data_IF_043324012126
#
_entry.id   IF_043324012126
#
_cell.length_a   1.000
_cell.length_b   1.000
_cell.length_c   1.000
_cell.angle_alpha   90.00
_cell.angle_beta   90.00
_cell.angle_gamma   90.00
#
_symmetry.space_group_name_H-M   'P 1'
#
loop_
_entity.id
_entity.type
_entity.pdbx_description
1 polymer ?
#
# COMPACT_ATOMS: atom_id res chain seq x y z
N UNK A 1 12.31 24.08 -1.24
CA UNK A 1 11.75 24.80 -0.48
C UNK A 1 11.35 24.03 1.11
N UNK A 2 11.47 24.03 2.12
CA UNK A 2 11.49 23.09 3.39
C UNK A 2 10.96 24.11 4.22
N UNK A 3 9.29 23.96 4.24
CA UNK A 3 8.78 24.44 5.11
C UNK A 3 9.23 23.61 6.96
N UNK A 4 9.28 24.56 7.98
CA UNK A 4 9.28 23.91 9.08
C UNK A 4 8.13 24.33 10.02
N UNK A 5 6.86 25.19 9.29
CA UNK A 5 5.36 25.24 9.94
C UNK A 5 4.57 24.84 8.99
N UNK A 6 2.94 25.22 9.63
CA UNK A 6 2.16 25.23 9.02
C UNK A 6 1.75 26.71 7.65
N UNK A 7 2.64 27.57 8.53
CA UNK A 7 2.13 29.18 7.91
C UNK A 7 3.75 28.75 6.75
N UNK A 8 4.79 28.46 7.08
CA UNK A 8 5.87 28.63 5.69
C UNK A 8 4.93 27.14 4.80
N UNK A 9 4.31 26.66 5.17
CA UNK A 9 3.88 25.83 3.91
C UNK A 9 2.89 26.22 3.17
N UNK A 10 1.92 26.68 3.99
CA UNK A 10 1.05 28.05 3.15
C UNK A 10 1.35 28.99 2.25
N UNK A 11 2.42 29.31 2.65
CA UNK A 11 3.33 30.80 1.76
C UNK A 11 3.87 29.84 0.59
N UNK A 12 5.13 28.64 0.99
CA UNK A 12 5.45 27.80 -0.58
C UNK A 12 4.04 27.60 -1.19
N UNK A 13 3.28 27.46 -1.23
CA UNK A 13 2.06 26.37 -1.76
C UNK A 13 1.51 27.88 -2.43
N UNK A 14 1.00 28.69 -1.76
CA UNK A 14 0.06 29.55 -2.54
C UNK A 14 1.26 30.72 -3.60
N UNK A 15 2.70 30.61 -3.52
CA UNK A 15 3.78 31.32 -4.40
C UNK A 15 4.25 30.55 -5.34
N UNK A 16 3.58 29.20 -5.38
CA UNK A 16 4.02 28.29 -6.77
C UNK A 16 3.64 28.32 -7.87
N UNK A 17 3.65 27.92 -8.73
CA UNK A 17 3.38 28.00 -10.10
C UNK A 17 2.87 26.59 -10.28
N UNK A 18 3.91 25.53 -10.23
CA UNK A 18 3.81 23.88 -9.42
C UNK A 18 4.98 23.23 -8.72
N UNK A 19 4.61 22.27 -7.71
CA UNK A 19 5.64 21.97 -6.86
C UNK A 19 5.62 20.19 -7.25
N UNK A 20 6.58 19.93 -6.86
CA UNK A 20 6.93 17.94 -5.95
C UNK A 20 6.64 18.14 -5.00
N UNK A 21 5.75 17.51 -4.49
CA UNK A 21 5.80 16.96 -3.25
C UNK A 21 6.44 16.23 -2.45
N UNK A 22 7.40 16.07 -1.84
CA UNK A 22 7.94 14.74 -1.15
C UNK A 22 8.48 14.91 0.35
N UNK A 23 8.71 14.06 0.66
CA UNK A 23 8.84 13.66 2.22
C UNK A 23 10.22 13.44 2.08
N UNK A 24 10.53 11.81 2.13
CA UNK A 24 12.02 11.17 2.05
C UNK A 24 12.39 11.08 0.67
N UNK A 25 11.49 11.34 -0.34
CA UNK A 25 11.19 10.81 -2.26
C UNK A 25 11.63 9.89 -2.10
N UNK A 26 11.38 8.65 -1.42
CA UNK A 26 11.31 7.25 -1.59
C UNK A 26 10.67 6.38 -2.67
N UNK A 27 9.36 7.26 -2.90
CA UNK A 27 8.28 6.72 -3.78
C UNK A 27 8.50 7.44 -5.51
N UNK A 28 9.75 8.04 -5.73
CA UNK A 28 9.86 9.02 -6.73
C UNK A 28 9.59 8.16 -8.20
N UNK A 29 10.66 6.67 -7.82
CA UNK A 29 10.40 5.66 -8.45
C UNK A 29 8.99 5.63 -9.20
N UNK A 30 8.32 5.81 -8.18
CA UNK A 30 6.59 4.79 -8.90
C UNK A 30 6.06 5.59 -9.52
N UNK A 31 4.50 5.41 -10.57
CA UNK A 31 3.94 6.05 -11.43
C UNK A 31 4.54 6.74 -11.97
N UNK A 32 3.71 7.80 -13.23
CA UNK A 32 4.37 8.94 -13.90
C UNK A 32 5.36 10.09 -13.09
N UNK A 33 6.17 10.28 -13.53
CA UNK A 33 7.39 11.47 -12.97
C UNK A 33 6.41 12.51 -12.81
N UNK A 34 6.86 13.55 -11.85
CA UNK A 34 6.22 14.43 -11.83
C UNK A 34 7.13 15.97 -12.80
N UNK A 35 6.29 16.42 -13.01
CA UNK A 35 7.20 17.59 -13.96
C UNK A 35 6.47 18.91 -13.29
N UNK A 36 7.43 19.37 -12.58
CA UNK A 36 7.03 20.66 -11.71
C UNK A 36 8.49 21.72 -11.59
N UNK A 37 8.20 23.33 -11.10
CA UNK A 37 9.13 24.12 -11.49
C UNK A 37 9.73 23.99 -9.97
N UNK A 38 9.55 23.57 -9.14
CA UNK A 38 9.61 23.53 -7.68
C UNK A 38 9.95 22.54 -6.95
N UNK A 39 10.67 22.50 -6.08
CA UNK A 39 10.65 21.07 -4.86
C UNK A 39 10.02 21.98 -3.51
N UNK A 40 8.63 20.80 -2.55
CA UNK A 40 8.55 20.89 -1.76
C UNK A 40 8.60 19.65 -0.41
N UNK A 41 9.87 19.77 0.09
CA UNK A 41 9.87 18.69 1.11
C UNK A 41 9.98 19.17 2.57
N UNK A 42 9.03 18.10 2.71
CA UNK A 42 8.37 17.76 4.41
C UNK A 42 9.11 17.54 4.71
N UNK A 43 10.49 16.89 5.07
CA UNK A 43 11.91 16.43 6.07
C UNK A 43 11.60 17.34 7.06
N UNK A 44 11.31 18.67 7.67
CA UNK A 44 11.28 19.54 8.46
C UNK A 44 9.97 19.47 9.27
N UNK A 45 8.86 18.93 8.50
CA UNK A 45 7.78 18.79 9.43
C UNK A 45 7.40 17.19 9.74
N UNK A 46 8.47 16.77 11.09
CA UNK A 46 9.16 15.46 11.66
C UNK A 46 8.74 15.97 13.12
N UNK A 47 7.60 15.56 13.53
CA UNK A 47 7.26 15.38 14.85
C UNK A 47 6.30 14.45 15.48
N UNK A 48 6.17 14.05 16.31
CA UNK A 48 4.50 12.96 16.86
C UNK A 48 4.24 14.38 18.09
N UNK A 49 3.05 14.04 17.30
CA UNK A 49 2.31 15.58 17.98
C UNK A 49 1.51 14.82 19.23
N UNK A 50 0.68 13.73 19.21
CA UNK A 50 0.15 13.05 20.23
C UNK A 50 0.32 12.16 20.20
N UNK A 51 0.09 10.41 20.98
CA UNK A 51 0.32 9.49 21.32
C UNK A 51 -0.34 9.18 22.60
N UNK A 52 -1.63 8.69 22.52
CA UNK A 52 -2.02 8.18 23.63
C UNK A 52 -2.40 6.43 23.36
N UNK A 53 -1.60 5.86 23.86
CA UNK A 53 -1.83 4.15 23.25
C UNK A 53 -2.81 3.28 23.78
N UNK A 54 -3.58 3.72 25.51
CA UNK A 54 -4.72 3.47 25.79
C UNK A 54 -5.60 3.45 24.75
N UNK A 55 -6.07 5.14 24.06
CA UNK A 55 -6.88 5.35 23.06
C UNK A 55 -6.76 4.63 22.01
N UNK A 56 -5.44 3.86 21.38
CA UNK A 56 -5.15 3.51 20.36
C UNK A 56 -5.40 4.94 18.76
N UNK A 57 -4.70 5.54 19.33
CA UNK A 57 -4.51 7.37 18.64
C UNK A 57 -3.04 7.68 18.45
N UNK A 58 -2.58 7.61 17.29
CA UNK A 58 -1.24 8.35 16.89
C UNK A 58 -1.36 9.07 15.95
N UNK A 59 -0.62 10.64 16.19
CA UNK A 59 -0.64 11.40 15.72
C UNK A 59 0.72 12.15 15.25
N UNK A 60 0.69 12.28 14.23
CA UNK A 60 2.26 13.00 13.96
C UNK A 60 2.61 14.02 13.00
N UNK A 61 3.43 14.93 12.19
CA UNK A 61 4.01 15.54 11.35
C UNK A 61 3.63 14.62 10.18
N UNK A 62 3.44 15.24 8.63
CA UNK A 62 3.45 14.51 8.03
C UNK A 62 4.71 13.77 7.40
N UNK A 63 5.91 14.70 7.52
CA UNK A 63 7.56 14.63 6.98
C UNK A 63 7.59 13.56 7.60
N UNK A 64 7.49 13.38 9.55
CA UNK A 64 7.79 12.43 10.41
C UNK A 64 7.92 10.80 9.58
N UNK A 65 9.29 10.39 10.20
CA UNK A 65 10.12 9.17 9.06
C UNK A 65 9.34 8.13 9.69
N UNK A 66 8.70 7.11 8.57
CA UNK A 66 7.85 6.07 9.20
C UNK A 66 8.47 5.07 10.76
N UNK A 67 9.16 4.58 10.21
CA UNK A 67 10.51 4.12 11.06
C UNK A 67 10.40 4.54 12.48
N UNK A 68 10.51 5.80 12.67
CA UNK A 68 10.70 6.36 14.51
C UNK A 68 8.99 6.20 14.27
N UNK A 69 8.08 6.40 13.52
CA UNK A 69 6.41 6.36 14.20
C UNK A 69 6.22 4.71 14.46
N UNK A 70 7.03 3.77 13.51
CA UNK A 70 6.94 2.37 13.88
C UNK A 70 7.92 2.15 15.21
N UNK A 71 9.07 2.65 15.45
CA UNK A 71 9.71 2.19 16.76
C UNK A 71 8.76 2.95 18.23
N UNK A 72 8.28 4.13 17.95
CA UNK A 72 7.10 4.49 18.95
C UNK A 72 5.93 3.77 19.56
N UNK A 73 5.66 3.52 18.34
CA UNK A 73 4.21 2.32 18.52
C UNK A 73 4.74 0.93 18.87
N UNK A 74 5.84 0.42 18.77
CA UNK A 74 6.11 -1.10 19.83
C UNK A 74 6.82 -1.19 21.00
N UNK A 75 7.20 0.29 21.32
CA UNK A 75 7.44 0.29 22.66
C UNK A 75 6.27 -0.07 23.47
N UNK A 76 4.64 0.83 22.86
CA UNK A 76 3.59 0.18 23.30
C UNK A 76 2.94 -0.76 23.07
N UNK A 77 3.95 -2.26 22.34
CA UNK A 77 3.59 -3.05 21.68
C UNK A 77 2.15 -2.85 20.66
N UNK A 78 2.26 -2.18 20.03
CA UNK A 78 1.48 -1.51 18.99
C UNK A 78 1.97 -1.36 17.74
N UNK A 79 1.47 -1.11 16.69
CA UNK A 79 1.21 -1.43 14.95
C UNK A 79 0.76 -0.73 14.35
N UNK A 80 1.22 -0.16 12.69
CA UNK A 80 0.05 0.01 11.73
C UNK A 80 -0.29 -1.24 11.57
N UNK A 81 -1.66 -1.35 11.53
CA UNK A 81 -2.36 -2.86 11.47
C UNK A 81 -2.46 -3.40 9.80
N UNK A 82 -2.15 -2.30 9.16
CA UNK A 82 -1.97 -2.41 7.77
C UNK A 82 -1.01 -2.59 7.07
N UNK A 83 -0.10 -3.51 7.61
CA UNK A 83 1.24 -3.67 7.09
C UNK A 83 2.40 -2.40 6.24
N UNK A 84 2.21 -1.86 6.07
CA UNK A 84 2.81 -0.30 5.24
C UNK A 84 3.93 -1.23 4.74
N UNK A 85 4.25 -1.57 3.40
CA UNK A 85 5.37 -2.07 3.03
C UNK A 85 6.68 -0.97 2.85
N UNK A 86 7.72 -2.07 3.04
CA UNK A 86 8.95 -1.33 2.56
C UNK A 86 9.69 -1.58 1.20
N UNK A 87 9.30 -0.77 0.42
CA UNK A 87 10.03 -1.02 -1.29
C UNK A 87 11.32 -0.21 -1.74
N UNK A 88 11.78 0.13 -0.02
CA UNK A 88 13.07 0.60 -0.41
C UNK A 88 14.27 -0.36 -1.41
N UNK A 89 14.49 -1.85 -0.85
CA UNK A 89 15.10 -2.27 -1.68
C UNK A 89 14.83 -2.31 -2.77
N UNK A 90 13.48 -2.19 -3.56
CA UNK A 90 12.99 -2.43 -4.92
C UNK A 90 13.21 -1.61 -5.88
N UNK A 91 12.98 -0.70 -5.02
CA UNK A 91 13.03 1.07 -5.43
C UNK A 91 14.36 2.13 -5.36
N UNK A 92 15.48 0.61 -4.87
CA UNK A 92 16.91 1.37 -4.57
C UNK A 92 17.03 2.41 -3.70
N UNK A 93 15.81 2.72 -2.92
CA UNK A 93 16.09 3.73 -2.10
C UNK A 93 16.52 3.13 -0.28
N UNK A 94 17.31 4.09 0.43
CA UNK A 94 17.39 4.25 1.53
C UNK A 94 16.98 4.26 2.64
N UNK A 95 15.83 4.60 2.73
CA UNK A 95 14.80 5.18 3.73
C UNK A 95 13.08 4.10 3.49
N UNK A 96 12.49 4.03 4.69
CA UNK A 96 11.23 3.58 4.59
C UNK A 96 10.17 4.68 4.41
N UNK A 97 10.42 5.78 4.16
CA UNK A 97 9.44 6.79 3.78
C UNK A 97 9.18 7.71 5.18
N UNK A 98 8.48 9.02 4.72
CA UNK A 98 7.05 9.45 5.46
C UNK A 98 6.15 8.71 5.81
N UNK A 99 5.39 9.58 6.82
CA UNK A 99 3.89 8.76 7.42
C UNK A 99 2.88 9.90 6.29
N UNK A 100 3.14 10.66 5.47
CA UNK A 100 2.56 11.72 4.81
C UNK A 100 2.55 10.96 3.28
N UNK A 101 3.95 10.47 3.10
CA UNK A 101 4.30 9.50 1.74
C UNK A 101 3.58 7.84 1.62
N UNK A 102 3.25 7.42 3.04
CA UNK A 102 2.82 6.48 3.17
C UNK A 102 0.73 6.39 3.43
N UNK A 103 0.34 7.50 3.25
CA UNK A 103 -0.99 7.51 3.48
C UNK A 103 -1.42 8.36 1.96
N UNK A 104 -0.69 9.40 1.44
CA UNK A 104 -0.60 9.64 0.12
C UNK A 104 -0.57 8.28 -0.74
N UNK A 105 0.28 7.32 -1.18
CA UNK A 105 0.12 6.18 -1.57
C UNK A 105 -0.96 4.95 -1.46
N UNK A 106 -1.54 4.99 -0.32
CA UNK A 106 -2.30 3.65 0.46
C UNK A 106 -1.84 2.40 0.02
N UNK A 107 -0.50 2.17 0.31
CA UNK A 107 0.39 0.64 0.22
C UNK A 107 -0.05 0.34 1.20
N UNK A 108 -0.78 -0.89 1.24
CA UNK A 108 -0.86 -1.86 2.44
C UNK A 108 -0.34 -3.01 1.88
N UNK A 109 -0.25 -3.88 3.02
CA UNK A 109 0.28 -5.03 2.76
C UNK A 109 -0.41 -6.68 3.15
N UNK A 110 -0.22 -7.97 3.23
CA UNK A 110 -0.79 -9.04 3.39
C UNK A 110 -2.04 -8.83 4.54
N UNK A 111 -2.11 -8.45 5.73
CA UNK A 111 -2.72 -8.02 6.66
C UNK A 111 -3.88 -7.03 6.14
N UNK A 112 -4.07 -6.25 5.11
CA UNK A 112 -5.10 -5.89 4.51
C UNK A 112 -6.74 -6.61 4.24
N UNK A 113 -6.16 -7.98 4.47
CA UNK A 113 -7.80 -8.77 4.14
C UNK A 113 -8.45 -8.75 5.54
N UNK A 114 -7.85 -8.62 6.27
CA UNK A 114 -8.07 -8.58 8.04
C UNK A 114 -8.11 -7.19 8.94
N UNK A 115 -7.19 -6.48 8.69
CA UNK A 115 -7.03 -5.56 9.12
C UNK A 115 -7.41 -3.73 8.16
N UNK A 116 -7.56 -4.08 7.00
CA UNK A 116 -8.31 -2.82 5.64
C UNK A 116 -6.89 -2.39 5.58
N UNK A 117 -7.24 -1.45 4.62
CA UNK A 117 -6.34 -0.39 4.11
C UNK A 117 -5.80 0.68 4.83
N UNK A 118 -4.71 1.52 4.53
CA UNK A 118 -4.59 2.44 5.29
C UNK A 118 -5.31 3.73 5.03
N UNK A 119 -6.14 4.04 4.42
CA UNK A 119 -7.61 4.30 4.27
C UNK A 119 -8.35 4.17 5.71
N UNK A 120 -8.42 3.03 5.68
CA UNK A 120 -9.22 2.50 7.08
C UNK A 120 -8.63 2.70 8.17
N UNK A 121 -7.87 3.05 8.58
CA UNK A 121 -6.56 3.96 9.44
C UNK A 121 -6.73 5.14 9.87
N UNK A 122 -6.99 5.48 8.48
CA UNK A 122 -6.35 7.57 8.90
C UNK A 122 -8.24 8.08 9.55
N UNK A 123 -8.05 8.34 10.91
CA UNK A 123 -8.97 8.95 11.33
C UNK A 123 -9.13 10.82 11.24
N UNK A 124 -7.79 11.48 10.86
CA UNK A 124 -8.08 12.72 10.29
C UNK A 124 -6.61 13.57 9.84
N UNK A 125 -6.54 14.71 9.45
CA UNK A 125 -5.78 15.28 9.14
C UNK A 125 -5.89 16.56 9.05
N UNK A 126 -4.87 17.38 9.10
CA UNK A 126 -4.52 18.93 8.80
C UNK A 126 -3.91 19.11 7.53
N UNK A 127 -3.89 20.01 6.58
CA UNK A 127 -3.60 20.01 5.09
C UNK A 127 -3.71 21.49 4.71
N UNK A 128 -3.26 21.65 3.58
CA UNK A 128 -3.12 22.95 2.62
C UNK A 128 -3.76 22.13 1.31
N UNK A 129 -4.48 22.65 0.89
CA UNK A 129 -4.80 22.63 -0.80
C UNK A 129 -3.93 23.01 -1.97
N UNK A 130 -4.24 23.04 -2.67
CA UNK A 130 -3.35 23.70 -4.30
C UNK A 130 -3.96 24.77 -4.12
N UNK A 131 -5.17 25.17 -3.76
CA UNK A 131 -5.58 27.26 -3.10
C UNK A 131 -4.67 27.82 -2.12
N UNK A 132 -3.79 27.35 -1.24
CA UNK A 132 -2.81 27.44 0.22
C UNK A 132 -4.31 28.09 0.94
N UNK A 133 -5.62 27.22 0.75
CA UNK A 133 -6.48 27.62 1.89
C UNK A 133 -5.92 26.02 3.19
N UNK A 134 -5.81 26.49 4.46
CA UNK A 134 -5.66 25.53 5.68
C UNK A 134 -6.73 25.17 5.77
N UNK A 135 -6.85 23.74 6.22
CA UNK A 135 -8.28 22.57 6.26
C UNK A 135 -8.15 21.69 6.86
N UNK A 136 -8.78 21.09 7.69
CA UNK A 136 -8.87 20.08 8.70
C UNK A 136 -10.13 19.31 8.39
N UNK A 137 -9.76 17.93 8.65
CA UNK A 137 -11.09 16.91 8.24
C UNK A 137 -10.93 15.85 9.27
N UNK A 138 -12.18 15.00 9.63
CA UNK A 138 -11.75 14.02 10.76
C UNK A 138 -11.35 14.89 12.21
N UNK A 139 -11.27 13.35 12.92
CA UNK A 139 -10.42 13.44 14.08
C UNK A 139 -9.94 12.90 15.11
N UNK A 140 -9.90 12.80 16.02
CA UNK A 140 -9.21 11.86 17.05
C UNK A 140 -10.18 10.69 17.06
N UNK A 141 -11.23 10.48 16.68
CA UNK A 141 -12.53 9.47 16.94
C UNK A 141 -12.56 8.66 16.01
N UNK A 142 -12.97 7.29 16.15
CA UNK A 142 -13.08 6.53 15.57
C UNK A 142 -14.32 6.64 14.48
N UNK A 143 -15.66 6.95 15.07
CA UNK A 143 -17.00 7.22 14.37
C UNK A 143 -16.99 8.42 13.97
N UNK A 144 -16.98 8.97 12.37
CA UNK A 144 -17.40 10.49 12.18
C UNK A 144 -18.94 10.27 11.50
N UNK A 145 -19.83 11.16 11.65
CA UNK A 145 -21.16 10.95 11.52
C UNK A 145 -21.58 12.27 10.42
N UNK A 146 -20.88 12.86 10.12
CA UNK A 146 -21.30 14.34 9.52
C UNK A 146 -20.33 14.56 8.52
N UNK A 147 -20.73 15.16 7.16
CA UNK A 147 -19.69 15.68 6.28
C UNK A 147 -19.25 14.56 5.71
N UNK A 148 -18.35 14.76 4.25
CA UNK A 148 -17.88 14.03 3.39
C UNK A 148 -16.65 13.04 4.56
N UNK A 149 -16.11 12.20 4.01
CA UNK A 149 -15.08 11.27 4.30
C UNK A 149 -13.91 11.75 3.57
N UNK A 150 -13.10 13.06 4.03
CA UNK A 150 -12.18 13.84 3.16
C UNK A 150 -10.61 13.01 3.63
N UNK A 151 -10.62 12.08 4.87
CA UNK A 151 -9.49 11.34 5.63
C UNK A 151 -9.34 9.91 4.33
N UNK A 152 -10.30 9.63 3.67
CA UNK A 152 -10.56 8.56 2.17
C UNK A 152 -10.25 8.74 1.75
N UNK A 153 -10.84 10.11 1.25
CA UNK A 153 -10.22 11.21 0.01
C UNK A 153 -8.76 11.59 -0.34
N UNK A 154 -8.34 11.79 0.77
CA UNK A 154 -6.94 12.10 0.63
C UNK A 154 -6.08 10.64 0.79
N UNK A 155 -6.72 9.80 1.44
CA UNK A 155 -5.23 8.63 1.30
C UNK A 155 -5.17 8.00 -0.14
N UNK A 156 -4.27 7.88 -0.17
CA UNK A 156 -4.18 7.34 -1.93
C UNK A 156 -4.35 8.58 -3.08
N UNK A 157 -4.26 9.80 -2.73
CA UNK A 157 -4.27 10.87 -3.76
C UNK A 157 -2.84 11.43 -4.21
N UNK A 158 -1.57 10.72 -4.06
CA UNK A 158 -1.05 10.83 -4.22
C UNK A 158 -0.41 12.15 -3.76
N UNK A 159 -0.32 13.77 -3.28
CA UNK A 159 -0.47 14.38 -2.36
C UNK A 159 -0.64 15.46 -4.19
N UNK A 160 -1.57 14.68 -4.61
CA UNK A 160 -2.29 16.23 -5.98
C UNK A 160 -3.70 16.62 -5.29
N UNK A 161 -4.47 16.46 -4.54
CA UNK A 161 -5.11 17.33 -4.29
C UNK A 161 -4.52 18.21 -3.04
N UNK A 162 -3.67 17.73 -1.94
CA UNK A 162 -3.63 18.78 -0.72
C UNK A 162 -2.04 18.18 -0.52
N UNK A 163 -1.90 18.96 0.78
CA UNK A 163 -0.42 18.74 1.04
C UNK A 163 -0.94 18.57 2.14
N UNK A 164 -0.66 17.22 3.20
CA UNK A 164 -0.68 16.73 4.70
C UNK A 164 0.28 17.73 5.31
N UNK A 165 -0.12 18.61 6.30
CA UNK A 165 0.63 18.65 7.66
C UNK A 165 1.01 17.79 8.77
N UNK A 166 -0.29 17.38 8.90
CA UNK A 166 -0.66 16.51 10.61
C UNK A 166 -1.28 15.80 10.07
N UNK A 167 -1.47 14.48 10.80
CA UNK A 167 -1.94 13.05 10.43
C UNK A 167 -2.06 12.41 11.71
N UNK A 168 -3.53 11.59 11.76
CA UNK A 168 -3.56 11.27 12.89
C UNK A 168 -4.31 9.72 12.05
N UNK A 169 -3.80 9.06 13.04
CA UNK A 169 -3.77 7.51 13.05
C UNK A 169 -4.54 6.61 13.48
N UNK A 170 -5.72 5.71 13.83
CA UNK A 170 -6.11 4.35 14.10
C UNK A 170 -5.17 3.78 14.45
N UNK A 171 -4.24 2.77 15.88
CA UNK A 171 -2.99 2.06 15.74
C UNK A 171 -3.97 0.76 16.20
N UNK A 172 -3.26 -0.53 16.02
CA UNK A 172 -3.80 -1.93 16.78
C UNK A 172 -2.71 -2.21 17.73
N UNK A 173 -3.19 -2.85 18.75
CA UNK A 173 -2.11 -4.09 19.20
C UNK A 173 -1.29 -4.93 18.75
N UNK A 174 -0.36 -5.63 18.87
CA UNK A 174 0.61 -5.97 18.19
C UNK A 174 -0.03 -7.61 18.64
N UNK A 175 -0.17 -8.65 17.54
CA UNK A 175 -0.70 -10.19 18.08
C UNK A 175 1.04 -10.50 18.96
N UNK A 176 0.16 -11.76 19.72
CA UNK A 176 1.11 -11.65 20.79
C UNK A 176 1.73 -13.18 20.07
N UNK A 177 1.33 -13.80 19.02
CA UNK A 177 2.03 -14.76 18.45
C UNK A 177 1.52 -15.03 16.52
N UNK A 178 1.86 -15.54 16.18
CA UNK A 178 1.84 -16.04 14.68
C UNK A 178 1.86 -17.25 14.58
N UNK A 179 1.33 -17.53 14.07
CA UNK A 179 1.36 -19.01 12.96
C UNK A 179 1.44 -19.39 11.46
N UNK A 180 2.07 -19.83 10.45
CA UNK A 180 1.86 -20.04 9.38
C UNK A 180 1.47 -21.58 8.70
N UNK A 181 0.45 -21.64 8.42
CA UNK A 181 0.48 -22.97 7.93
C UNK A 181 0.96 -23.00 6.28
N UNK A 182 1.69 -23.93 5.73
CA UNK A 182 2.12 -23.83 4.40
C UNK A 182 1.53 -25.24 3.56
N UNK A 183 0.93 -25.13 2.41
CA UNK A 183 0.16 -25.94 1.85
C UNK A 183 1.27 -25.94 0.22
N UNK A 184 1.75 -27.15 0.35
CA UNK A 184 2.87 -27.38 -0.69
C UNK A 184 2.07 -27.72 -1.80
N UNK A 185 2.98 -27.71 -3.30
CA UNK A 185 2.82 -28.88 -4.75
C UNK A 185 1.62 -27.74 -5.51
N UNK A 186 0.65 -26.80 -4.95
CA UNK A 186 -0.44 -26.18 -5.18
C UNK A 186 -0.33 -25.99 -6.87
N UNK A 187 -0.88 -26.07 -8.00
CA UNK A 187 -0.88 -25.14 -9.23
C UNK A 187 -1.55 -23.92 -8.95
N UNK A 188 -1.51 -22.54 -9.63
CA UNK A 188 -2.27 -21.47 -9.27
C UNK A 188 -3.66 -21.24 -9.37
N UNK A 189 -4.29 -22.16 -9.50
CA UNK A 189 -5.57 -22.35 -9.78
C UNK A 189 -6.26 -22.70 -8.41
N UNK A 190 -5.41 -23.72 -7.91
CA UNK A 190 -5.66 -24.61 -6.78
C UNK A 190 -5.32 -23.81 -5.20
N UNK A 191 -4.12 -23.08 -5.51
CA UNK A 191 -4.08 -22.29 -4.58
C UNK A 191 -4.71 -21.01 -4.38
N UNK A 192 -5.67 -20.24 -5.49
CA UNK A 192 -6.42 -19.16 -5.45
C UNK A 192 -7.93 -20.34 -4.42
N UNK A 193 -8.17 -21.19 -4.78
CA UNK A 193 -9.42 -22.57 -3.72
C UNK A 193 -9.23 -22.64 -2.63
N UNK A 194 -7.78 -22.93 -2.58
CA UNK A 194 -7.18 -22.85 -1.12
C UNK A 194 -7.13 -21.79 -0.34
N UNK A 195 -6.75 -20.55 -0.41
CA UNK A 195 -6.85 -19.50 -0.04
C UNK A 195 -8.31 -19.25 0.11
N UNK A 196 -8.95 -19.09 -0.63
CA UNK A 196 -10.02 -18.72 -0.74
C UNK A 196 -10.94 -19.85 0.49
N UNK A 197 -10.53 -21.01 0.33
CA UNK A 197 -10.98 -22.09 1.75
C UNK A 197 -10.77 -21.63 3.05
N UNK A 198 -9.69 -21.43 3.35
CA UNK A 198 -8.93 -20.58 4.24
C UNK A 198 -9.90 -19.54 4.90
N UNK A 199 -9.72 -18.09 3.87
CA UNK A 199 -10.80 -17.15 4.59
C UNK A 199 -11.97 -17.31 4.72
N UNK A 200 -12.51 -18.56 4.09
CA UNK A 200 -14.05 -18.62 4.14
C UNK A 200 -14.41 -19.58 5.52
N UNK A 201 -13.00 -19.90 6.41
CA UNK A 201 -13.12 -20.53 7.82
C UNK A 201 -13.42 -19.60 8.64
N UNK A 202 -13.60 -20.22 9.92
CA UNK A 202 -13.53 -19.56 11.36
C UNK A 202 -12.23 -19.36 12.06
N UNK A 203 -11.11 -19.48 11.65
CA UNK A 203 -9.82 -19.52 11.84
C UNK A 203 -9.38 -17.88 11.46
N UNK A 204 -9.88 -16.83 11.60
CA UNK A 204 -10.06 -15.32 10.90
C UNK A 204 -8.17 -15.33 10.31
N UNK A 205 -8.29 -15.86 9.37
CA UNK A 205 -6.84 -15.75 8.57
C UNK A 205 -5.95 -14.34 8.60
N UNK A 206 -5.05 -13.50 8.51
CA UNK A 206 -4.61 -12.37 8.15
C UNK A 206 -3.66 -11.91 7.42
N UNK A 207 -2.82 -13.11 6.90
CA UNK A 207 -2.31 -13.35 5.24
C UNK A 207 -2.78 -14.64 4.29
N UNK A 208 -2.67 -14.43 3.37
CA UNK A 208 -3.09 -15.63 2.65
C UNK A 208 -2.12 -15.23 1.03
N UNK A 209 -1.09 -15.96 0.99
CA UNK A 209 -0.21 -15.59 -0.30
C UNK A 209 -0.16 -17.06 -1.08
N UNK A 210 0.38 -16.80 -2.11
CA UNK A 210 1.24 -18.10 -2.99
C UNK A 210 2.26 -17.84 -3.79
N UNK A 211 3.13 -18.36 -3.42
CA UNK A 211 4.54 -18.39 -4.53
C UNK A 211 4.82 -19.25 -5.48
N UNK A 212 4.75 -19.36 -6.85
CA UNK A 212 4.44 -19.85 -7.80
C UNK A 212 5.96 -20.84 -7.54
N UNK A 213 7.15 -20.18 -7.78
CA UNK A 213 8.63 -20.67 -8.05
C UNK A 213 8.49 -21.75 -7.09
N UNK A 214 8.02 -21.81 -5.69
CA UNK A 214 7.80 -23.12 -4.67
C UNK A 214 6.90 -24.37 -4.73
N UNK A 215 5.91 -23.58 -5.33
CA UNK A 215 4.13 -23.73 -5.38
C UNK A 215 3.95 -23.93 -4.06
N UNK A 216 4.19 -22.87 -3.08
CA UNK A 216 3.98 -22.90 -1.68
C UNK A 216 2.66 -21.82 -1.44
N UNK A 217 1.95 -22.40 -0.86
CA UNK A 217 0.33 -21.35 -0.10
C UNK A 217 0.64 -21.03 1.09
N UNK A 218 0.98 -20.01 1.57
CA UNK A 218 0.95 -20.05 2.67
C UNK A 218 -0.03 -19.01 3.45
N UNK A 219 -0.58 -19.55 4.54
CA UNK A 219 -1.91 -18.58 5.50
C UNK A 219 -1.25 -18.95 6.78
N UNK A 220 -1.59 -17.26 7.19
CA UNK A 220 -1.36 -17.08 8.50
C UNK A 220 -2.23 -16.59 9.35
N UNK A 221 -2.74 -17.06 10.55
CA UNK A 221 -3.14 -16.48 11.66
C UNK A 221 -2.04 -15.92 12.80
N UNK A 222 -3.22 -14.95 13.41
CA UNK A 222 -2.23 -13.84 14.65
C UNK A 222 -3.62 -13.84 15.42
N UNK A 223 -2.44 -13.99 16.93
CA UNK A 223 -3.54 -13.58 18.47
C UNK A 223 -2.91 -14.19 19.51
N UNK A 224 -3.64 -14.47 20.40
CA UNK A 224 -3.25 -15.12 22.19
C UNK A 224 -2.81 -17.22 21.49
N UNK A 225 -1.67 -17.41 22.01
CA UNK A 225 -1.31 -18.91 21.84
C UNK A 225 -2.20 -19.67 21.60
N UNK A 226 -3.17 -19.95 22.73
CA UNK A 226 -4.00 -20.62 22.71
C UNK A 226 -5.22 -20.75 22.21
N UNK A 227 -5.76 -19.57 21.66
CA UNK A 227 -6.14 -19.72 20.45
C UNK A 227 -5.70 -19.65 19.23
N UNK A 228 -4.95 -19.81 19.01
CA UNK A 228 -4.30 -20.22 17.77
C UNK A 228 -3.92 -21.69 17.32
N UNK A 229 -3.76 -22.57 18.50
CA UNK A 229 -3.99 -24.03 18.39
C UNK A 229 -5.32 -24.29 17.67
N UNK A 230 -6.16 -23.70 18.67
CA UNK A 230 -7.71 -24.00 18.08
C UNK A 230 -7.69 -24.19 16.58
N UNK A 231 -7.54 -22.86 16.44
CA UNK A 231 -7.51 -22.42 14.46
C UNK A 231 -6.70 -22.97 14.08
N UNK A 232 -5.72 -23.32 14.43
CA UNK A 232 -4.58 -24.05 13.23
C UNK A 232 -5.01 -25.36 13.09
N UNK A 233 -5.85 -26.23 14.01
CA UNK A 233 -6.57 -27.43 13.96
C UNK A 233 -7.82 -27.75 12.66
N UNK A 234 -8.38 -26.29 13.11
CA UNK A 234 -9.37 -25.80 11.77
C UNK A 234 -8.92 -26.00 10.34
N UNK A 235 -7.89 -25.08 10.49
CA UNK A 235 -7.16 -24.63 9.04
C UNK A 235 -6.90 -25.89 8.66
N UNK A 236 -6.18 -27.01 9.13
CA UNK A 236 -5.71 -28.10 9.27
C UNK A 236 -6.56 -29.27 8.04
N UNK A 237 -7.88 -29.01 8.75
CA UNK A 237 -8.69 -29.82 8.49
C UNK A 237 -9.63 -29.13 6.98
N UNK A 238 -9.40 -27.91 7.19
CA UNK A 238 -9.96 -27.44 5.71
C UNK A 238 -9.11 -27.42 4.33
N UNK A 239 -7.34 -27.49 4.69
CA UNK A 239 -6.57 -27.21 3.69
C UNK A 239 -6.25 -28.87 3.35
N UNK A 240 -6.21 -29.22 4.12
CA UNK A 240 -6.10 -31.10 3.88
C UNK A 240 -6.19 -31.57 2.66
N UNK A 241 -7.92 -31.26 1.79
CA UNK A 241 -7.83 -31.96 0.73
C UNK A 241 -6.91 -31.24 -0.16
N UNK A 242 -6.23 -29.99 0.01
CA UNK A 242 -5.41 -29.33 -1.10
C UNK A 242 -3.80 -30.12 -1.37
N UNK A 243 -3.77 -30.58 -0.33
CA UNK A 243 -2.41 -30.97 0.04
C UNK A 243 -1.26 -31.45 1.19
N UNK A 244 0.03 -31.60 0.37
CA UNK A 244 0.86 -32.05 1.99
C UNK A 244 0.75 -30.42 2.83
N UNK A 245 0.97 -30.48 4.31
CA UNK A 245 0.58 -29.45 4.80
C UNK A 245 2.14 -29.24 5.97
N UNK A 246 2.61 -28.09 5.74
CA UNK A 246 3.76 -28.36 7.36
C UNK A 246 3.39 -26.38 7.58
N UNK A 247 3.91 -26.60 8.99
CA UNK A 247 3.74 -25.32 9.58
C UNK A 247 5.33 -24.63 9.65
N UNK A 248 5.61 -23.32 9.86
CA UNK A 248 6.78 -22.64 9.73
C UNK A 248 6.66 -22.18 11.25
N UNK A 249 8.31 -22.26 11.82
CA UNK A 249 8.17 -21.70 12.78
C UNK A 249 7.97 -20.06 12.97
N UNK A 250 7.71 -19.89 14.06
CA UNK A 250 7.48 -18.39 14.40
C UNK A 250 8.39 -17.29 13.88
N UNK A 251 9.86 -17.22 13.95
CA UNK A 251 10.43 -16.46 13.37
C UNK A 251 11.13 -16.77 11.82
N UNK A 252 10.53 -18.07 11.61
CA UNK A 252 10.39 -17.88 9.62
C UNK A 252 9.09 -17.40 9.51
N UNK A 253 8.35 -17.38 10.26
CA UNK A 253 6.94 -17.14 9.68
C UNK A 253 6.95 -15.57 9.26
N UNK A 254 7.37 -14.55 10.46
CA UNK A 254 7.52 -13.37 10.65
C UNK A 254 8.73 -13.15 9.76
N UNK A 255 9.92 -13.71 9.71
CA UNK A 255 10.42 -13.03 8.37
C UNK A 255 9.93 -13.24 6.64
N UNK A 256 8.74 -14.10 6.56
CA UNK A 256 8.48 -14.99 4.82
C UNK A 256 7.45 -14.22 4.75
N UNK A 257 6.41 -13.51 6.19
CA UNK A 257 5.53 -12.71 5.74
C UNK A 257 6.26 -10.95 5.48
N UNK A 258 7.07 -10.43 5.97
CA UNK A 258 8.37 -9.55 5.56
C UNK A 258 8.69 -9.16 4.37
N UNK A 259 9.07 -10.44 3.72
CA UNK A 259 9.41 -11.06 2.38
C UNK A 259 8.34 -10.67 1.17
N UNK A 260 7.16 -11.10 1.62
CA UNK A 260 6.01 -11.25 0.96
C UNK A 260 5.69 -9.75 1.05
N UNK A 261 5.19 -9.15 2.02
CA UNK A 261 4.96 -7.74 2.05
C UNK A 261 6.00 -6.75 1.49
N UNK A 262 7.10 -6.69 1.73
CA UNK A 262 8.20 -5.90 0.76
C UNK A 262 8.26 -6.48 -0.69
N UNK A 263 7.45 -8.05 -0.96
CA UNK A 263 7.62 -7.93 -2.24
C UNK A 263 9.11 -8.46 -2.81
N UNK A 264 9.76 -9.12 -1.53
CA UNK A 264 11.35 -9.01 -1.58
C UNK A 264 11.27 -11.02 -2.66
N UNK A 265 10.54 -11.52 -2.05
CA UNK A 265 10.09 -13.19 -2.50
C UNK A 265 10.10 -12.75 -4.33
N UNK A 266 9.50 -11.56 -4.73
CA UNK A 266 9.79 -11.65 -6.64
C UNK A 266 11.37 -11.48 -6.71
N UNK A 267 12.21 -11.58 -6.11
CA UNK A 267 13.34 -11.41 -6.49
C UNK A 267 14.23 -10.93 -7.60
N UNK A 268 13.60 -9.69 -8.05
CA UNK A 268 13.32 -8.97 -9.05
C UNK A 268 15.19 -8.38 -9.47
N UNK A 269 15.40 -8.60 -10.84
CA UNK A 269 16.65 -7.69 -11.39
C UNK A 269 16.53 -6.08 -11.48
N UNK A 270 17.61 -5.39 -11.18
CA UNK A 270 17.07 -3.89 -11.15
C UNK A 270 16.94 -3.80 -12.48
N UNK A 271 16.57 -4.22 -13.96
CA UNK A 271 15.97 -3.50 -14.77
C UNK A 271 14.66 -3.91 -15.06
N UNK A 272 14.40 -5.07 -14.06
CA UNK A 272 13.20 -5.25 -14.61
C UNK A 272 12.03 -4.77 -14.55
N UNK A 273 10.93 -4.34 -15.10
CA UNK A 273 9.51 -3.55 -14.60
C UNK A 273 8.81 -4.32 -13.54
N UNK A 274 8.40 -3.44 -12.57
CA UNK A 274 7.63 -4.43 -11.61
C UNK A 274 6.00 -3.96 -11.45
N UNK A 275 4.99 -4.57 -11.72
CA UNK A 275 3.43 -4.01 -11.28
C UNK A 275 2.95 -4.49 -10.03
N UNK A 276 2.41 -4.33 -9.83
CA UNK A 276 1.53 -4.25 -8.90
C UNK A 276 -0.54 -4.13 -8.81
N UNK A 277 -0.78 -5.26 -9.28
CA UNK A 277 -2.16 -5.37 -9.85
C UNK A 277 -3.44 -5.66 -8.96
N UNK A 278 -4.29 -5.39 -8.99
CA UNK A 278 -5.25 -5.95 -8.12
C UNK A 278 -6.58 -5.81 -8.86
N UNK A 279 -7.21 -7.29 -8.62
CA UNK A 279 -8.26 -8.09 -9.51
C UNK A 279 -8.61 -8.87 -8.39
N UNK A 280 -10.09 -9.14 -8.79
CA UNK A 280 -10.97 -10.74 -7.71
C UNK A 280 -9.95 -11.44 -7.16
N UNK A 281 -9.72 -11.86 -6.09
CA UNK A 281 -9.10 -13.15 -5.39
C UNK A 281 -9.39 -14.01 -6.08
N UNK A 282 -10.43 -14.43 -6.97
CA UNK A 282 -10.31 -16.61 -7.56
C UNK A 282 -9.80 -15.51 -9.19
N UNK A 283 -9.48 -14.18 -9.54
CA UNK A 283 -8.64 -13.94 -11.30
C UNK A 283 -7.29 -13.63 -10.79
N UNK A 284 -6.58 -13.86 -9.58
CA UNK A 284 -5.17 -13.54 -9.44
C UNK A 284 -4.72 -14.54 -10.07
N UNK A 285 -4.58 -15.92 -10.24
CA UNK A 285 -3.93 -17.03 -10.93
C UNK A 285 -4.17 -16.70 -12.26
N UNK A 286 -5.48 -16.01 -12.78
CA UNK A 286 -5.72 -15.99 -14.56
C UNK A 286 -4.50 -14.71 -14.62
N UNK A 287 -4.35 -13.75 -13.81
CA UNK A 287 -3.41 -12.84 -14.13
C UNK A 287 -2.20 -13.28 -14.51
N UNK A 288 -1.63 -13.78 -13.52
CA UNK A 288 -0.53 -14.56 -13.77
C UNK A 288 0.26 -15.35 -15.08
N UNK A 289 -1.26 -16.24 -15.43
CA UNK A 289 -1.44 -17.10 -16.77
C UNK A 289 -1.51 -15.88 -17.70
N UNK A 290 -2.13 -14.50 -17.87
CA UNK A 290 -2.09 -13.72 -19.12
C UNK A 290 -1.03 -12.86 -19.66
N UNK A 291 0.15 -12.84 -18.55
CA UNK A 291 1.51 -11.60 -18.45
C UNK A 291 2.09 -12.53 -18.59
N UNK A 292 2.78 -12.81 -20.19
CA UNK A 292 3.81 -13.81 -20.50
C UNK A 292 5.02 -13.45 -20.57
N UNK A 293 6.28 -13.89 -19.72
CA UNK A 293 7.54 -13.71 -19.36
C UNK A 293 7.72 -13.05 -18.20
N UNK A 294 6.56 -12.98 -17.94
CA UNK A 294 6.29 -12.24 -16.02
C UNK A 294 6.90 -13.76 -15.00
N UNK A 295 7.56 -13.01 -14.15
CA UNK A 295 7.76 -13.37 -12.58
C UNK A 295 6.80 -13.01 -11.91
N UNK A 296 6.28 -13.96 -11.00
CA UNK A 296 5.03 -13.42 -10.35
C UNK A 296 4.59 -13.65 -9.19
N UNK A 297 3.79 -13.23 -8.17
CA UNK A 297 3.23 -14.09 -7.18
C UNK A 297 1.76 -13.60 -6.40
N UNK A 298 1.11 -14.19 -5.77
CA UNK A 298 -0.22 -13.61 -5.28
C UNK A 298 -0.58 -13.43 -3.44
N UNK A 299 -0.95 -12.10 -3.23
CA UNK A 299 -0.89 -12.22 -1.93
C UNK A 299 -2.65 -12.09 -1.89
N UNK A 300 -2.87 -11.15 -0.68
CA UNK A 300 -4.31 -10.85 -0.54
C UNK A 300 -5.76 -12.17 -0.70
N UNK A 301 -4.92 -13.40 -0.97
CA UNK A 301 -5.75 -14.48 -1.24
C UNK A 301 -6.04 -14.75 -2.77
N UNK A 302 -5.08 -14.61 -3.21
CA UNK A 302 -5.02 -13.30 -5.01
C UNK A 302 -5.79 -12.49 -5.25
N UNK A 303 -6.24 -11.79 -4.49
CA UNK A 303 -6.84 -10.19 -5.02
C UNK A 303 -5.48 -8.89 -5.05
N UNK A 304 -4.07 -9.54 -5.16
CA UNK A 304 -3.26 -8.88 -5.12
C UNK A 304 -2.02 -9.77 -5.96
N UNK A 305 -1.94 -9.28 -6.84
CA UNK A 305 -0.76 -10.10 -7.96
C UNK A 305 0.67 -9.16 -8.43
N UNK A 306 2.07 -9.21 -7.69
CA UNK A 306 3.09 -8.82 -7.84
C UNK A 306 4.05 -9.49 -9.18
N UNK A 307 4.12 -8.47 -10.43
CA UNK A 307 4.76 -8.81 -11.61
C UNK A 307 6.34 -8.49 -11.80
N UNK A 308 6.78 -9.53 -12.27
CA UNK A 308 8.52 -8.54 -12.90
C UNK A 308 8.38 -8.86 -14.19
N UNK A 309 8.43 -8.02 -15.13
CA UNK A 309 8.95 -8.26 -15.81
C UNK A 309 10.43 -7.52 -16.86
N UNK A 310 10.73 -8.38 -17.90
CA UNK A 310 12.14 -8.03 -18.45
C UNK A 310 11.53 -6.67 -18.80
N UNK A 311 12.55 -5.26 -19.27
CA UNK A 311 12.08 -4.37 -19.54
C UNK A 311 12.32 -4.13 -21.33
N UNK A 312 10.94 -4.67 -22.02
CA UNK A 312 11.21 -4.45 -23.23
C UNK A 312 10.90 -3.00 -24.36
N UNK A 313 11.39 -2.14 -23.55
CA UNK A 313 11.13 -0.68 -23.64
C UNK A 313 9.53 0.06 -23.47
N UNK A 314 8.43 -0.96 -23.23
CA UNK A 314 7.31 -0.64 -23.06
C UNK A 314 7.08 -0.89 -21.23
N UNK A 315 7.68 -1.24 -20.36
CA UNK A 315 7.55 -1.91 -19.00
C UNK A 315 6.41 -3.65 -19.57
N UNK A 316 5.95 -3.74 -20.33
CA UNK A 316 5.28 -4.99 -20.64
C UNK A 316 3.49 -4.16 -20.72
N UNK A 317 3.39 -2.97 -20.69
CA UNK A 317 2.24 -1.81 -20.11
C UNK A 317 0.81 -2.62 -21.29
N UNK A 318 1.35 -2.89 -21.83
CA UNK A 318 0.55 -3.45 -23.62
C UNK A 318 -0.31 -4.55 -22.66
N UNK A 319 0.31 -5.30 -22.36
CA UNK A 319 0.03 -7.03 -21.68
C UNK A 319 -0.66 -7.07 -20.67
N UNK A 320 -0.22 -5.83 -19.96
CA UNK A 320 -0.87 -5.80 -18.13
C UNK A 320 -2.27 -5.29 -18.56
N UNK A 321 -2.49 -4.07 -19.18
CA UNK A 321 -3.56 -3.12 -19.32
C UNK A 321 -4.28 -4.17 -20.14
N UNK A 322 -4.14 -4.40 -20.70
CA UNK A 322 -4.67 -5.56 -21.65
C UNK A 322 -5.44 -6.70 -20.53
N UNK A 323 -4.64 -7.46 -19.99
CA UNK A 323 -5.28 -8.83 -18.77
C UNK A 323 -6.02 -7.82 -17.67
N UNK A 324 -6.10 -6.70 -17.09
CA UNK A 324 -6.41 -6.07 -16.59
C UNK A 324 -8.23 -5.34 -16.72
N UNK A 325 -8.04 -5.64 -18.26
CA UNK A 325 -8.98 -4.64 -19.12
C UNK A 325 -10.44 -6.84 -19.12
N UNK A 326 -9.87 -7.04 -19.29
CA UNK A 326 -10.31 -8.29 -19.29
C UNK A 326 -11.29 -9.06 -18.13
N UNK A 327 -9.69 -9.13 -17.09
CA UNK A 327 -10.33 -9.27 -15.74
C UNK A 327 -10.86 -8.10 -15.01
N UNK A 328 -11.05 -7.48 -15.01
CA UNK A 328 -11.19 -6.59 -13.93
C UNK A 328 -10.38 -5.73 -13.40
N UNK A 329 -10.19 -4.94 -12.81
CA UNK A 329 -9.21 -4.58 -11.05
C UNK A 329 -8.67 -2.99 -11.89
N UNK A 330 -7.50 -2.85 -11.37
CA UNK A 330 -6.50 -1.91 -10.95
C UNK A 330 -4.85 -2.60 -11.40
N UNK A 331 -3.88 -1.66 -12.36
CA UNK A 331 -2.92 -1.81 -12.31
C UNK A 331 -1.79 -1.00 -11.71
N UNK A 332 -1.11 -0.78 -11.01
CA UNK A 332 0.17 0.40 -10.81
C UNK A 332 1.45 -0.09 -10.92
N UNK A 333 2.24 0.93 -12.07
CA UNK A 333 3.54 0.39 -12.31
C UNK A 333 4.24 1.29 -11.07
N UNK A 334 5.12 -0.26 -10.29
CA UNK A 334 5.94 0.35 -8.95
C UNK A 334 7.36 0.79 -9.35
N UNK A 335 7.98 0.03 -10.40
CA UNK A 335 9.19 0.32 -11.38
C UNK A 335 9.56 0.08 -12.40
N UNK A 336 10.21 1.12 -12.86
CA UNK A 336 10.60 1.12 -14.60
C UNK A 336 11.57 2.07 -14.55
N UNK A 337 12.09 2.28 -15.54
CA UNK A 337 13.72 3.79 -16.04
C UNK A 337 12.50 4.72 -16.60
N UNK A 338 12.88 6.00 -15.98
CA UNK A 338 11.92 7.16 -16.12
C UNK A 338 11.28 7.26 -17.37
N UNK A 339 12.04 7.41 -18.67
CA UNK A 339 11.53 7.41 -20.24
C UNK A 339 10.58 6.41 -20.56
N UNK A 340 10.14 5.57 -19.91
CA UNK A 340 9.22 4.24 -19.94
C UNK A 340 8.12 4.90 -19.02
N UNK A 341 8.54 5.40 -17.84
CA UNK A 341 6.96 5.47 -17.43
C UNK A 341 6.39 6.82 -17.49
N UNK A 342 7.18 8.09 -18.34
CA UNK A 342 6.86 8.82 -19.13
C UNK A 342 5.83 8.87 -19.96
N UNK A 343 6.23 7.72 -20.87
CA UNK A 343 5.43 7.22 -22.00
C UNK A 343 4.31 6.25 -22.01
N UNK A 344 4.68 5.25 -20.88
CA UNK A 344 3.47 4.10 -20.53
C UNK A 344 1.80 4.82 -20.08
N UNK A 345 0.93 4.22 -19.12
CA UNK A 345 -0.20 4.27 -18.99
C UNK A 345 0.59 3.42 -17.32
N UNK A 346 1.25 4.11 -16.48
CA UNK A 346 1.64 3.60 -14.95
C UNK A 346 0.01 3.29 -14.53
N UNK A 347 -1.03 3.87 -14.53
CA UNK A 347 -2.11 3.39 -13.40
C UNK A 347 -3.23 2.94 -14.47
N UNK A 348 -3.64 1.98 -14.72
CA UNK A 348 -5.30 1.35 -15.28
C UNK A 348 -6.21 2.79 -15.52
N UNK A 349 -6.13 3.14 -16.83
CA UNK A 349 -6.94 4.23 -17.74
C UNK A 349 -8.32 4.18 -16.82
N UNK A 350 -8.81 4.93 -16.83
CA UNK A 350 -10.66 5.03 -15.81
C UNK A 350 -11.17 5.69 -16.94
N UNK A 351 -12.47 4.80 -16.84
CA UNK A 351 -13.45 5.11 -17.47
C UNK A 351 -13.99 6.49 -18.00
N UNK A 352 -14.35 7.22 -19.08
CA UNK A 352 -14.46 8.54 -19.22
C UNK A 352 -15.51 9.83 -18.40
N UNK A 353 -16.63 8.76 -17.42
CA UNK A 353 -17.34 9.28 -16.62
C UNK A 353 -16.65 9.36 -15.13
N UNK A 354 -15.60 8.27 -14.84
CA UNK A 354 -14.96 8.26 -13.72
C UNK A 354 -13.98 9.24 -13.82
N UNK A 355 -13.03 9.73 -14.81
CA UNK A 355 -11.99 10.62 -15.24
C UNK A 355 -12.43 11.65 -15.01
N UNK A 356 -13.74 12.37 -15.84
CA UNK A 356 -14.58 13.39 -15.34
C UNK A 356 -14.69 14.01 -14.27
N UNK A 357 -15.09 12.97 -12.80
CA UNK A 357 -15.38 13.14 -11.66
C UNK A 357 -14.28 13.33 -10.71
N UNK A 358 -13.03 12.64 -11.20
CA UNK A 358 -11.40 12.83 -10.42
C UNK A 358 -11.11 14.30 -11.03
N UNK A 359 -11.31 14.79 -12.44
CA UNK A 359 -10.73 15.81 -12.35
C UNK A 359 -11.70 16.89 -11.98
N UNK A 360 -12.84 16.78 -11.53
CA UNK A 360 -13.38 18.07 -10.81
C UNK A 360 -13.60 17.98 -9.44
N UNK A 361 -12.70 17.12 -8.71
CA UNK A 361 -12.32 16.74 -7.53
C UNK A 361 -10.85 17.03 -7.53
N UNK A 362 -9.69 17.21 -8.51
CA UNK A 362 -8.79 17.40 -8.45
C UNK A 362 -8.88 18.99 -8.58
N UNK A 363 -9.50 19.93 -9.52
CA UNK A 363 -10.19 21.21 -9.75
C UNK A 363 -10.91 21.60 -8.56
N UNK A 364 -11.14 21.09 -7.76
CA UNK A 364 -11.83 21.60 -6.61
C UNK A 364 -11.24 21.99 -5.29
N UNK A 365 -9.87 20.81 -5.30
CA UNK A 365 -8.92 21.34 -4.12
C UNK A 365 -7.62 22.08 -5.17
N UNK A 366 -6.98 21.69 -6.07
CA UNK A 366 -6.19 22.43 -6.97
C UNK A 366 -6.53 22.69 -8.32
N UNK A 367 -7.21 23.74 -8.32
CA UNK A 367 -7.69 24.30 -9.60
C UNK A 367 -6.33 24.99 -10.81
N UNK A 368 -5.56 24.99 -10.04
CA UNK A 368 -4.03 25.38 -11.13
C UNK A 368 -3.21 24.79 -11.44
N UNK A 369 -3.60 23.28 -10.78
CA UNK A 369 -2.77 22.18 -10.65
C UNK A 369 -1.33 22.43 -10.52
N UNK A 370 -1.83 23.04 -9.27
CA UNK A 370 -0.04 23.55 -8.63
C UNK A 370 1.10 21.66 -8.01
N UNK A 371 -0.02 21.22 -7.51
CA UNK A 371 0.22 20.02 -6.39
C UNK A 371 0.74 18.77 -7.52
N UNK A 372 1.80 18.32 -7.36
CA UNK A 372 2.04 17.08 -8.39
C UNK A 372 1.57 16.61 -9.19
N UNK A 373 1.59 17.61 -10.74
CA UNK A 373 1.23 17.60 -11.58
C UNK A 373 1.34 16.70 -12.73
N UNK A 374 0.60 15.70 -13.23
CA UNK A 374 0.95 14.52 -13.83
C UNK A 374 1.02 13.55 -13.52
N UNK A 375 1.35 13.64 -11.83
CA UNK A 375 1.69 12.27 -11.16
C UNK A 375 0.69 10.87 -11.17
N UNK A 376 -0.76 11.45 -11.10
CA UNK A 376 -1.60 10.18 -11.30
C UNK A 376 -2.17 10.28 -13.03
N UNK A 377 -2.01 11.04 -13.99
CA UNK A 377 -2.31 10.70 -15.54
C UNK A 377 -1.58 11.04 -16.01
#
# INVERSE_FOLDING_TARGET
MQPADFKELQEAIANAKSLEVLGNGTKRGMAKPVKAEGKLDLSRLNAITSYEPEELVFSALAGTPRQQAEAALAQASQMFAFEPPDLSALLGTQSTGTLGGMIATNLSGPRRLKAGAVRDHVLGFEAVSGRGEIFKAGGRVVKNVTGYDLPKLMTGSWGTLAVLHEVTLKVLPRPESEMTLVVHGLAPQDAAQAMSAAMGSAAEVSGAAYLPQTRDTFIRIEGITPSLFARRVMLETVLKPFGPLSLLAESISRAQWIAIRDAVVLNAGSHEAIWRVSVAPMDGHRMLDAVQSARGFMDWAGGLVWLALPDRGDAGAGQVQAAVKVLGGHALLIRAAQNIREKVDCLTPEPAPLAALNARVKSAFDPQNILNPGRMR
#
